data_IF_295950575457
#
_entry.id   IF_295950575457
#
_cell.length_a   1.000
_cell.length_b   1.000
_cell.length_c   1.000
_cell.angle_alpha   90.00
_cell.angle_beta   90.00
_cell.angle_gamma   90.00
#
_symmetry.space_group_name_H-M   'P 1'
#
loop_
_entity.id
_entity.type
_entity.pdbx_description
1 polymer ?
#
# COMPACT_ATOMS: atom_id res chain seq x y z
N UNK A 1 -8.74 88.61 -7.21
CA UNK A 1 -8.89 89.15 -5.39
C UNK A 1 -7.51 88.68 -5.36
N UNK A 2 -6.25 89.74 -5.78
CA UNK A 2 -5.68 90.15 -4.09
C UNK A 2 -4.64 89.56 -3.41
N UNK A 3 -3.70 89.45 -3.22
CA UNK A 3 -2.36 90.56 -3.97
C UNK A 3 -1.10 89.56 -3.51
N UNK A 4 -0.21 89.43 -4.13
CA UNK A 4 1.23 89.91 -4.16
C UNK A 4 1.63 90.13 -3.00
N UNK A 5 2.87 89.82 -2.43
CA UNK A 5 4.05 90.38 -2.97
C UNK A 5 4.90 90.32 -1.69
N UNK A 6 6.47 89.78 -1.64
CA UNK A 6 7.75 90.42 -2.63
C UNK A 6 8.89 90.34 -1.86
N UNK A 7 9.57 89.58 -2.57
CA UNK A 7 11.10 90.48 -2.80
C UNK A 7 12.19 90.01 -3.47
N UNK A 8 12.73 90.63 -4.64
CA UNK A 8 14.17 90.80 -4.73
C UNK A 8 15.32 89.37 -5.72
N UNK A 9 15.80 88.82 -6.19
CA UNK A 9 16.48 90.24 -7.43
C UNK A 9 18.39 90.09 -6.92
N UNK A 10 18.45 89.71 -8.57
CA UNK A 10 20.12 89.43 -8.70
C UNK A 10 21.42 88.66 -8.44
N UNK A 11 21.95 87.80 -9.26
CA UNK A 11 22.55 88.03 -10.08
C UNK A 11 24.06 88.07 -9.81
N UNK A 12 25.29 87.09 -10.51
CA UNK A 12 26.71 87.27 -10.79
C UNK A 12 27.09 86.44 -10.09
N UNK A 13 28.02 85.22 -10.31
CA UNK A 13 28.72 84.85 -11.77
C UNK A 13 29.87 84.18 -11.56
N UNK A 14 29.85 84.20 -13.13
CA UNK A 14 31.39 83.26 -13.20
C UNK A 14 31.54 81.62 -13.49
N UNK A 15 31.75 81.43 -14.62
CA UNK A 15 31.79 80.25 -15.11
C UNK A 15 32.92 79.04 -14.73
N UNK A 16 32.60 77.99 -14.46
CA UNK A 16 33.82 77.33 -14.90
C UNK A 16 33.18 75.72 -15.74
N UNK A 17 33.11 75.17 -16.80
CA UNK A 17 33.17 74.09 -17.49
C UNK A 17 34.18 73.17 -16.50
N UNK A 18 33.12 72.53 -15.77
CA UNK A 18 33.59 70.59 -15.55
C UNK A 18 32.49 70.24 -15.96
N UNK A 19 32.72 69.32 -17.26
CA UNK A 19 31.78 67.88 -17.74
C UNK A 19 32.28 67.41 -16.44
N UNK A 20 31.66 67.20 -15.68
CA UNK A 20 31.25 66.17 -14.36
C UNK A 20 31.22 64.41 -15.37
N UNK A 21 32.52 63.82 -15.35
CA UNK A 21 32.49 62.90 -15.79
C UNK A 21 31.31 61.67 -15.49
N UNK A 22 30.55 61.35 -16.24
CA UNK A 22 29.60 60.32 -16.34
C UNK A 22 30.66 58.21 -15.95
N UNK A 23 30.53 58.72 -14.86
CA UNK A 23 31.68 58.05 -14.04
C UNK A 23 30.50 56.73 -13.21
N UNK A 24 30.12 55.56 -13.81
CA UNK A 24 29.40 54.72 -12.52
C UNK A 24 28.64 54.41 -11.31
N UNK A 25 27.12 54.37 -11.78
CA UNK A 25 26.49 53.94 -10.74
C UNK A 25 26.08 52.27 -11.12
N UNK A 26 26.75 51.54 -12.32
CA UNK A 26 26.20 50.22 -13.14
C UNK A 26 26.66 49.50 -12.42
N UNK A 27 27.89 49.64 -12.05
CA UNK A 27 28.78 48.42 -11.62
C UNK A 27 28.65 47.84 -10.36
N UNK A 28 27.88 48.91 -9.47
CA UNK A 28 27.72 48.36 -8.50
C UNK A 28 26.28 47.28 -7.92
N UNK A 29 25.15 47.68 -9.09
CA UNK A 29 23.99 47.09 -9.54
C UNK A 29 24.71 45.55 -9.79
N UNK A 30 25.39 45.71 -10.77
CA UNK A 30 25.51 44.53 -11.54
C UNK A 30 26.50 43.24 -10.90
N UNK A 31 27.70 43.83 -9.69
CA UNK A 31 27.72 42.90 -8.92
C UNK A 31 26.76 42.79 -7.63
N UNK A 32 25.51 43.43 -7.00
CA UNK A 32 24.74 43.08 -6.02
C UNK A 32 24.06 41.60 -6.94
N UNK A 33 23.59 41.65 -8.31
CA UNK A 33 22.94 41.38 -9.14
C UNK A 33 23.61 39.91 -9.42
N UNK A 34 25.03 39.43 -9.68
CA UNK A 34 25.59 38.56 -9.55
C UNK A 34 25.57 38.05 -8.01
N UNK A 35 25.98 38.26 -7.02
CA UNK A 35 25.68 38.57 -5.52
C UNK A 35 24.33 37.08 -5.51
N UNK A 36 23.56 37.99 -5.93
CA UNK A 36 22.18 37.22 -5.20
C UNK A 36 21.64 36.02 -6.68
N UNK A 37 22.40 36.06 -8.01
CA UNK A 37 22.32 34.72 -8.37
C UNK A 37 23.10 33.37 -8.01
N UNK A 38 24.01 34.27 -7.52
CA UNK A 38 25.00 32.52 -6.55
C UNK A 38 24.61 32.52 -5.21
N UNK A 39 23.66 32.86 -4.57
CA UNK A 39 22.53 32.68 -3.32
C UNK A 39 21.73 31.93 -3.78
N UNK A 40 21.12 32.20 -4.99
CA UNK A 40 20.20 31.61 -5.57
C UNK A 40 20.08 30.12 -6.24
N UNK A 41 21.44 29.86 -6.60
CA UNK A 41 22.08 28.89 -7.35
C UNK A 41 22.09 28.26 -6.11
N UNK A 42 23.11 28.30 -5.11
CA UNK A 42 23.65 27.70 -3.88
C UNK A 42 22.17 27.37 -3.22
N UNK A 43 21.30 28.07 -3.50
CA UNK A 43 19.46 27.43 -2.35
C UNK A 43 18.79 26.51 -3.44
N UNK A 44 19.43 26.61 -4.67
CA UNK A 44 18.50 25.56 -6.02
C UNK A 44 19.39 23.87 -5.65
N UNK A 45 20.48 24.43 -5.61
CA UNK A 45 21.77 23.03 -5.19
C UNK A 45 21.16 22.12 -4.12
N UNK A 46 21.48 23.20 -2.71
CA UNK A 46 20.87 22.55 -1.99
C UNK A 46 19.36 21.86 -1.75
N UNK A 47 18.38 22.62 -2.17
CA UNK A 47 17.27 21.88 -2.23
C UNK A 47 17.33 20.51 -3.16
N UNK A 48 17.65 20.41 -4.09
CA UNK A 48 18.39 19.25 -4.91
C UNK A 48 18.84 18.36 -4.22
N UNK A 49 20.06 18.38 -3.60
CA UNK A 49 20.76 17.84 -2.99
C UNK A 49 20.31 16.66 -1.63
N UNK A 50 19.54 17.75 -1.09
CA UNK A 50 18.29 17.06 0.17
C UNK A 50 17.68 15.99 -0.12
N UNK A 51 16.71 16.27 -1.70
CA UNK A 51 16.22 15.27 -1.93
C UNK A 51 16.91 14.49 -2.40
N UNK A 52 17.84 13.99 -3.18
CA UNK A 52 18.77 13.20 -3.43
C UNK A 52 19.44 12.30 -2.24
N UNK A 53 19.74 13.23 -1.08
CA UNK A 53 19.89 12.33 0.48
C UNK A 53 19.02 11.21 1.19
N UNK A 54 17.77 12.42 0.75
CA UNK A 54 16.57 11.64 1.05
C UNK A 54 15.92 10.13 0.24
N UNK A 55 16.05 10.20 -1.14
CA UNK A 55 16.29 9.18 -2.21
C UNK A 55 17.44 8.27 -1.70
N UNK A 56 18.11 8.39 -1.12
CA UNK A 56 19.37 7.16 -1.15
C UNK A 56 18.75 6.13 0.04
N UNK A 57 17.39 6.62 0.76
CA UNK A 57 17.25 5.97 1.81
C UNK A 57 16.41 4.70 1.47
N UNK A 58 15.47 4.74 0.27
CA UNK A 58 14.65 3.88 -0.34
C UNK A 58 15.45 3.31 -1.47
N UNK A 59 15.84 1.80 -1.80
CA UNK A 59 16.15 1.36 -3.69
C UNK A 59 15.01 1.65 -4.37
N UNK A 60 13.65 2.02 -4.05
CA UNK A 60 13.13 1.61 -4.97
C UNK A 60 12.62 3.38 -5.94
N UNK A 61 13.83 3.88 -5.21
CA UNK A 61 13.74 5.18 -5.79
C UNK A 61 15.31 5.53 -6.60
N UNK A 62 15.84 4.77 -6.89
CA UNK A 62 17.23 4.22 -7.42
C UNK A 62 16.93 5.28 -9.29
N UNK A 63 16.27 4.93 -9.90
CA UNK A 63 16.11 5.61 -11.09
C UNK A 63 15.95 7.23 -11.19
N UNK A 64 15.18 7.69 -10.09
CA UNK A 64 15.09 8.89 -9.47
C UNK A 64 16.52 9.98 -9.15
N UNK A 65 16.62 9.29 -8.20
CA UNK A 65 18.06 9.57 -7.87
C UNK A 65 19.30 9.81 -9.03
N UNK A 66 19.05 8.91 -10.09
CA UNK A 66 20.45 8.40 -10.89
C UNK A 66 19.70 9.91 -11.72
N UNK A 67 18.94 9.86 -12.03
CA UNK A 67 18.48 11.31 -12.96
C UNK A 67 18.61 12.50 -12.06
N UNK A 68 18.24 12.44 -10.62
CA UNK A 68 18.45 13.57 -10.16
C UNK A 68 19.83 13.74 -9.69
N UNK A 69 20.37 13.00 -9.77
CA UNK A 69 22.32 13.28 -9.43
C UNK A 69 22.61 13.89 -10.48
N UNK A 70 22.28 13.54 -12.19
CA UNK A 70 22.85 13.60 -13.27
C UNK A 70 22.98 14.99 -13.58
N UNK A 71 21.45 15.90 -13.23
CA UNK A 71 21.33 16.96 -13.40
C UNK A 71 21.73 17.94 -11.86
N UNK A 72 21.70 17.54 -11.13
CA UNK A 72 22.63 18.31 -10.42
C UNK A 72 24.18 18.34 -10.57
N UNK A 73 24.71 17.80 -10.99
CA UNK A 73 26.29 17.15 -11.81
C UNK A 73 26.25 18.36 -12.97
N UNK A 74 25.25 18.29 -13.76
CA UNK A 74 25.18 19.38 -14.94
C UNK A 74 25.01 20.92 -14.61
N UNK A 75 24.12 21.45 -13.64
CA UNK A 75 23.53 22.12 -12.57
C UNK A 75 24.95 22.99 -12.04
N UNK A 76 25.73 22.28 -11.33
CA UNK A 76 27.07 22.54 -10.75
C UNK A 76 27.93 22.87 -11.63
N UNK A 77 27.93 22.09 -13.22
CA UNK A 77 29.19 22.52 -14.11
C UNK A 77 28.59 23.82 -14.53
N UNK A 78 27.48 23.84 -15.02
CA UNK A 78 26.72 25.05 -15.77
C UNK A 78 26.83 26.50 -15.18
N UNK A 79 27.05 26.18 -13.43
CA UNK A 79 27.09 27.56 -12.33
C UNK A 79 28.24 27.86 -12.54
N UNK A 80 29.44 27.15 -13.15
CA UNK A 80 30.42 27.31 -12.60
C UNK A 80 31.14 28.11 -14.12
N UNK A 81 30.61 27.75 -15.19
CA UNK A 81 30.71 28.30 -16.51
C UNK A 81 30.51 29.22 -16.52
N UNK A 82 28.78 29.68 -16.08
CA UNK A 82 28.48 31.07 -16.33
C UNK A 82 29.16 32.45 -16.53
N UNK A 83 29.00 32.78 -17.13
CA UNK A 83 29.96 33.96 -18.01
C UNK A 83 29.36 35.65 -17.58
N UNK A 84 27.84 35.67 -17.01
CA UNK A 84 26.69 36.49 -16.50
C UNK A 84 25.90 36.27 -15.80
N UNK A 85 25.56 36.53 -14.62
CA UNK A 85 24.27 36.50 -13.57
C UNK A 85 22.99 36.33 -14.69
N UNK A 86 22.87 36.87 -15.63
CA UNK A 86 21.99 35.97 -16.70
C UNK A 86 21.59 34.97 -17.07
N UNK A 87 22.59 33.98 -16.49
CA UNK A 87 22.48 32.75 -17.13
C UNK A 87 21.84 31.91 -16.44
N UNK A 88 22.12 32.37 -14.73
CA UNK A 88 21.82 31.70 -13.63
C UNK A 88 19.82 31.05 -13.24
N UNK A 89 19.32 32.18 -13.84
CA UNK A 89 17.60 31.92 -13.85
C UNK A 89 17.25 30.49 -14.81
N UNK A 90 17.74 30.71 -16.13
CA UNK A 90 17.74 29.37 -16.90
C UNK A 90 18.24 27.85 -16.45
N UNK A 91 19.22 27.99 -15.86
CA UNK A 91 19.92 27.19 -15.03
C UNK A 91 19.09 26.60 -13.65
N UNK A 92 19.01 27.67 -12.51
CA UNK A 92 18.01 27.54 -11.90
C UNK A 92 16.39 26.73 -12.10
N UNK A 93 15.78 27.46 -13.15
CA UNK A 93 14.28 26.94 -13.92
C UNK A 93 14.65 25.29 -14.30
N UNK A 94 15.66 25.03 -14.96
CA UNK A 94 16.10 23.78 -15.34
C UNK A 94 15.97 22.98 -14.23
N UNK A 95 17.04 22.91 -13.20
CA UNK A 95 16.76 22.24 -11.72
C UNK A 95 16.07 21.99 -10.88
N UNK A 96 15.02 23.36 -10.98
CA UNK A 96 13.75 23.26 -10.01
C UNK A 96 13.01 22.24 -10.83
N UNK A 97 12.68 22.32 -12.33
CA UNK A 97 11.83 21.51 -13.13
C UNK A 97 12.22 19.85 -12.20
N UNK A 98 13.60 19.34 -12.62
CA UNK A 98 13.66 18.22 -12.40
C UNK A 98 13.49 17.99 -10.58
N UNK A 99 13.78 18.53 -9.41
CA UNK A 99 13.30 18.37 -8.77
C UNK A 99 11.88 18.31 -8.22
N UNK A 100 10.90 19.02 -8.96
CA UNK A 100 9.25 19.21 -8.65
C UNK A 100 9.42 17.77 -9.73
N UNK A 101 9.86 17.28 -10.66
CA UNK A 101 9.12 16.25 -11.31
C UNK A 101 9.95 15.01 -10.25
N UNK A 102 11.24 15.02 -9.39
CA UNK A 102 11.41 14.19 -8.68
C UNK A 102 11.07 13.63 -7.60
N UNK A 103 9.82 14.83 -6.69
CA UNK A 103 8.80 14.73 -5.89
C UNK A 103 7.72 14.31 -6.12
N UNK A 104 7.07 14.47 -7.44
CA UNK A 104 6.31 13.91 -7.94
C UNK A 104 6.29 12.34 -8.24
N UNK A 105 7.48 12.14 -8.84
CA UNK A 105 7.67 10.37 -9.22
C UNK A 105 7.69 9.73 -7.99
N UNK A 106 8.75 10.39 -6.85
CA UNK A 106 8.71 9.92 -5.14
C UNK A 106 6.96 9.54 -5.06
N UNK A 107 6.51 10.51 -4.91
CA UNK A 107 4.91 10.67 -4.55
C UNK A 107 4.20 9.36 -5.25
N UNK A 108 4.32 9.36 -6.19
CA UNK A 108 4.10 8.08 -7.43
C UNK A 108 4.45 6.58 -6.64
N UNK A 109 5.38 6.60 -6.41
CA UNK A 109 5.79 5.24 -6.06
C UNK A 109 5.59 4.94 -4.33
N UNK A 110 5.38 6.13 -3.78
CA UNK A 110 5.25 5.98 -2.25
C UNK A 110 3.81 5.75 -2.02
N UNK A 111 2.76 5.98 -2.81
CA UNK A 111 1.33 5.96 -3.31
C UNK A 111 1.30 4.40 -4.00
N UNK A 112 1.69 4.24 -4.67
CA UNK A 112 1.71 2.78 -5.36
C UNK A 112 2.55 1.39 -4.73
N UNK A 113 3.16 1.84 -3.37
CA UNK A 113 3.68 0.69 -2.42
C UNK A 113 2.96 0.89 -1.47
N UNK A 114 1.95 2.10 -1.03
CA UNK A 114 1.22 1.91 0.35
C UNK A 114 -0.18 1.17 -0.59
N UNK A 115 0.11 1.68 -1.89
CA UNK A 115 -1.76 0.71 -2.42
C UNK A 115 -1.74 -1.10 -2.10
N UNK A 116 -0.09 -1.15 -2.73
CA UNK A 116 0.30 -2.68 -2.47
C UNK A 116 0.10 -3.03 -1.60
N UNK A 117 0.92 -2.51 -0.20
CA UNK A 117 0.60 -3.10 1.04
C UNK A 117 -0.66 -3.22 1.61
N UNK A 118 -1.44 -2.40 1.37
CA UNK A 118 -2.63 -2.89 1.73
C UNK A 118 -3.68 -3.76 0.76
N UNK A 119 -4.05 -3.70 -0.44
CA UNK A 119 -3.79 -5.09 -1.02
C UNK A 119 -3.41 -6.28 -0.31
N UNK A 120 -2.16 -6.05 -0.16
CA UNK A 120 -1.50 -7.35 1.00
C UNK A 120 -2.28 -7.43 1.51
N UNK A 121 -2.26 -7.01 2.35
CA UNK A 121 -2.97 -6.83 4.07
C UNK A 121 -4.20 -7.40 3.84
N UNK A 122 -5.54 -6.61 2.91
CA UNK A 122 -6.32 -7.13 3.02
C UNK A 122 -6.55 -8.50 2.47
N UNK A 123 -5.83 -9.25 0.95
CA UNK A 123 -5.30 -10.33 0.92
C UNK A 123 -5.27 -10.90 2.19
N UNK A 124 -3.97 -11.44 2.57
CA UNK A 124 -3.97 -12.22 3.72
C UNK A 124 -4.90 -12.08 4.58
N UNK A 125 -5.08 -11.27 5.13
CA UNK A 125 -6.49 -11.29 6.27
C UNK A 125 -7.80 -11.88 5.76
N UNK A 126 -7.91 -12.18 4.35
CA UNK A 126 -9.51 -12.94 4.04
C UNK A 126 -8.94 -14.15 4.05
N UNK A 127 -7.16 -14.37 3.52
CA UNK A 127 -7.00 -16.18 3.56
C UNK A 127 -6.92 -16.46 5.17
N UNK A 128 -6.87 -15.73 6.14
CA UNK A 128 -7.15 -16.59 7.46
C UNK A 128 -7.94 -16.43 7.98
N UNK A 129 -8.60 -15.85 7.53
CA UNK A 129 -10.40 -15.77 7.95
C UNK A 129 -10.52 -16.58 6.89
N UNK A 130 -10.88 -16.83 5.83
CA UNK A 130 -11.34 -18.51 5.44
C UNK A 130 -10.61 -19.71 6.08
N UNK A 131 -9.40 -19.65 5.98
CA UNK A 131 -8.71 -21.25 6.88
C UNK A 131 -9.63 -21.06 8.04
N UNK A 132 -9.85 -19.89 9.01
CA UNK A 132 -10.54 -20.18 10.13
C UNK A 132 -11.99 -20.80 9.76
N UNK A 133 -12.70 -20.17 8.77
CA UNK A 133 -13.73 -20.75 8.17
C UNK A 133 -13.79 -22.52 7.96
N UNK A 134 -12.82 -22.87 7.39
CA UNK A 134 -12.24 -24.44 7.12
C UNK A 134 -12.15 -25.38 8.35
N UNK A 135 -11.28 -24.74 9.65
CA UNK A 135 -10.97 -25.02 10.73
C UNK A 135 -12.35 -25.49 11.42
N UNK A 136 -13.09 -24.50 11.16
CA UNK A 136 -14.01 -24.66 12.02
C UNK A 136 -15.26 -25.85 11.57
N UNK A 137 -15.15 -25.77 9.98
CA UNK A 137 -16.36 -26.65 9.41
C UNK A 137 -15.32 -28.36 9.75
N UNK A 138 -14.13 -28.48 9.72
CA UNK A 138 -13.60 -29.22 9.96
C UNK A 138 -13.81 -30.16 10.86
N UNK A 139 -13.32 -29.31 12.21
CA UNK A 139 -13.97 -29.76 13.56
C UNK A 139 -15.30 -30.33 13.88
N UNK A 140 -16.53 -29.45 13.12
CA UNK A 140 -17.78 -30.18 13.38
C UNK A 140 -18.16 -31.02 12.44
N UNK A 141 -17.50 -31.25 11.44
CA UNK A 141 -17.61 -32.53 10.61
C UNK A 141 -16.72 -34.12 11.70
N UNK A 142 -15.49 -33.57 12.35
CA UNK A 142 -15.24 -34.88 12.96
C UNK A 142 -16.05 -34.96 13.98
N UNK A 143 -16.94 -34.12 15.09
CA UNK A 143 -17.67 -34.48 15.81
C UNK A 143 -18.73 -34.98 15.40
N UNK A 144 -19.72 -34.42 14.38
CA UNK A 144 -20.18 -35.25 13.73
C UNK A 144 -20.01 -36.38 13.35
N UNK A 145 -19.05 -36.94 12.99
CA UNK A 145 -18.67 -38.37 12.25
C UNK A 145 -18.54 -39.40 13.70
N UNK A 146 -17.82 -38.37 15.13
CA UNK A 146 -17.93 -39.75 16.12
C UNK A 146 -19.62 -39.43 16.65
N UNK A 147 -20.41 -38.51 16.16
CA UNK A 147 -21.77 -38.24 17.05
C UNK A 147 -22.44 -39.69 16.38
N UNK A 148 -22.74 -39.80 14.99
CA UNK A 148 -23.55 -40.74 14.01
C UNK A 148 -22.66 -41.97 14.88
N UNK A 149 -21.60 -42.52 15.08
CA UNK A 149 -20.82 -43.41 15.10
C UNK A 149 -21.24 -44.18 16.58
N UNK A 150 -21.36 -42.76 17.67
CA UNK A 150 -21.88 -43.22 18.80
C UNK A 150 -23.52 -43.47 19.10
N UNK A 151 -24.25 -42.77 18.09
CA UNK A 151 -25.77 -43.19 17.95
C UNK A 151 -25.91 -44.21 17.33
N UNK A 152 -25.41 -44.86 16.61
CA UNK A 152 -25.36 -46.27 16.02
C UNK A 152 -25.28 -46.89 16.91
N UNK A 153 -24.22 -47.14 17.57
CA UNK A 153 -24.06 -47.64 19.10
C UNK A 153 -25.00 -48.20 20.24
N UNK A 154 -24.98 -46.69 20.18
CA UNK A 154 -26.34 -46.52 21.57
C UNK A 154 -27.99 -47.10 20.96
N UNK A 155 -28.32 -46.87 19.58
CA UNK A 155 -29.39 -47.53 18.97
C UNK A 155 -29.70 -49.02 19.28
N UNK A 156 -28.71 -49.57 18.64
CA UNK A 156 -28.28 -51.26 18.76
C UNK A 156 -28.72 -51.91 19.85
N UNK A 157 -28.29 -51.09 21.16
CA UNK A 157 -28.68 -52.06 22.39
C UNK A 157 -29.62 -52.14 22.27
N UNK A 158 -30.84 -51.70 21.97
CA UNK A 158 -32.28 -51.84 22.49
C UNK A 158 -32.68 -52.01 20.99
N UNK A 159 -32.51 -51.38 19.47
CA UNK A 159 -33.19 -51.68 18.68
C UNK A 159 -32.33 -52.24 17.49
N UNK A 160 -32.98 -53.02 17.05
CA UNK A 160 -32.24 -53.65 15.59
C UNK A 160 -32.07 -52.61 14.47
N UNK A 161 -31.06 -52.30 13.90
CA UNK A 161 -31.08 -51.98 12.95
C UNK A 161 -30.37 -52.85 11.43
N UNK A 162 -31.21 -52.64 10.89
CA UNK A 162 -31.23 -53.21 9.49
C UNK A 162 -29.65 -53.13 8.72
N UNK A 163 -29.13 -54.33 8.35
CA UNK A 163 -27.67 -54.50 8.06
C UNK A 163 -27.12 -53.23 7.04
N UNK A 164 -28.41 -53.13 5.88
CA UNK A 164 -27.51 -52.28 4.71
C UNK A 164 -27.93 -50.75 5.14
N UNK A 165 -28.79 -50.26 6.50
CA UNK A 165 -28.82 -48.90 6.64
C UNK A 165 -27.62 -48.82 7.81
N UNK A 166 -27.07 -49.78 8.59
CA UNK A 166 -26.33 -49.47 9.33
C UNK A 166 -25.02 -49.01 8.66
N UNK A 167 -24.72 -49.92 7.66
CA UNK A 167 -23.36 -49.82 6.65
C UNK A 167 -23.42 -48.53 5.79
N UNK A 168 -24.89 -47.82 5.39
CA UNK A 168 -24.99 -46.45 4.99
C UNK A 168 -24.48 -45.61 6.45
N UNK A 169 -24.81 -45.81 7.34
CA UNK A 169 -24.66 -44.50 8.19
C UNK A 169 -23.23 -45.07 8.61
N UNK A 170 -22.63 -46.28 8.62
CA UNK A 170 -21.24 -46.38 8.97
C UNK A 170 -20.21 -45.49 7.83
N UNK A 171 -20.78 -46.30 6.28
CA UNK A 171 -20.58 -44.79 5.05
C UNK A 171 -20.40 -43.13 5.70
N UNK A 172 -21.40 -42.48 6.23
CA UNK A 172 -21.69 -41.37 6.06
C UNK A 172 -20.79 -41.02 7.41
N UNK A 173 -20.48 -41.79 8.43
CA UNK A 173 -19.35 -41.72 9.36
C UNK A 173 -18.14 -41.63 8.56
N UNK A 174 -17.46 -41.87 8.26
CA UNK A 174 -16.36 -42.46 7.51
C UNK A 174 -16.17 -41.53 6.17
N UNK A 175 -17.25 -41.23 5.55
CA UNK A 175 -17.20 -39.81 4.70
C UNK A 175 -17.26 -38.52 5.31
N UNK A 176 -17.66 -38.45 6.46
CA UNK A 176 -17.30 -37.27 7.25
C UNK A 176 -15.73 -37.11 7.78
N UNK A 177 -15.53 -38.23 8.19
CA UNK A 177 -14.12 -38.25 8.67
C UNK A 177 -13.09 -38.24 7.84
N UNK A 178 -13.02 -38.96 6.31
CA UNK A 178 -12.02 -38.40 5.56
C UNK A 178 -11.95 -36.68 5.08
N UNK A 179 -13.24 -36.63 4.75
CA UNK A 179 -13.15 -35.02 4.61
C UNK A 179 -12.14 -34.32 5.33
N UNK A 180 -12.52 -34.39 6.74
CA UNK A 180 -11.97 -33.85 7.89
C UNK A 180 -10.61 -33.69 7.76
N UNK A 181 -10.01 -34.72 7.43
CA UNK A 181 -8.50 -35.18 6.94
C UNK A 181 -8.28 -34.40 5.97
N UNK A 182 -9.23 -34.48 4.33
CA UNK A 182 -9.10 -33.88 3.03
C UNK A 182 -8.81 -32.26 3.82
N UNK A 183 -9.39 -31.67 4.57
CA UNK A 183 -9.44 -29.70 4.99
C UNK A 183 -8.49 -29.91 5.65
N UNK A 184 -8.04 -30.60 6.59
CA UNK A 184 -6.69 -30.41 7.50
C UNK A 184 -5.45 -30.25 6.51
N UNK A 185 -5.07 -31.58 5.97
CA UNK A 185 -4.24 -31.38 4.54
C UNK A 185 -4.36 -30.22 3.98
N UNK A 186 -5.19 -29.73 3.18
CA UNK A 186 -5.51 -28.96 2.22
C UNK A 186 -5.06 -27.57 3.34
N UNK A 187 -5.40 -27.26 4.54
CA UNK A 187 -4.76 -26.16 4.84
C UNK A 187 -3.78 -25.57 5.83
N UNK A 188 -3.58 -26.71 5.96
CA UNK A 188 -2.28 -27.06 5.97
C UNK A 188 -0.81 -26.73 5.18
N UNK A 189 -1.33 -27.28 4.19
CA UNK A 189 -0.62 -27.27 2.82
C UNK A 189 -0.56 -25.26 2.40
N UNK A 190 -2.28 -25.17 2.18
CA UNK A 190 -2.20 -24.20 2.42
C UNK A 190 -1.38 -22.95 3.04
N UNK A 191 -1.18 -23.06 4.22
CA UNK A 191 -0.22 -22.16 5.23
C UNK A 191 1.06 -22.21 4.71
N UNK A 192 1.77 -22.81 4.01
CA UNK A 192 3.21 -23.28 4.00
C UNK A 192 3.92 -23.20 2.15
N UNK A 193 2.67 -23.38 1.06
CA UNK A 193 2.83 -23.07 -0.23
C UNK A 193 3.14 -22.03 -0.77
N UNK A 194 4.45 -21.59 -1.02
CA UNK A 194 4.66 -20.32 -2.24
C UNK A 194 3.79 -20.62 -3.51
N UNK A 195 2.82 -19.70 -3.94
CA UNK A 195 2.22 -20.11 -5.06
C UNK A 195 0.77 -20.00 -4.93
N UNK A 196 0.50 -20.44 -3.99
CA UNK A 196 -1.32 -20.35 -3.68
C UNK A 196 -2.03 -18.98 -3.64
N UNK A 197 -3.67 -19.68 -4.18
CA UNK A 197 -3.79 -18.36 -4.70
C UNK A 197 -5.03 -18.06 -3.86
N UNK A 198 -5.60 -16.93 -3.68
CA UNK A 198 -6.89 -16.90 -2.71
C UNK A 198 -8.26 -17.12 -3.43
N UNK A 199 -8.26 -17.16 -4.76
CA UNK A 199 -9.10 -17.81 -5.42
C UNK A 199 -9.45 -19.88 -5.14
N UNK A 200 -8.42 -20.55 -4.92
CA UNK A 200 -8.38 -21.95 -4.76
C UNK A 200 -8.97 -22.27 -3.76
N UNK A 201 -8.47 -21.32 -2.37
CA UNK A 201 -8.90 -21.47 -1.47
C UNK A 201 -10.65 -21.03 -1.14
N UNK A 202 -10.67 -19.57 -1.63
CA UNK A 202 -12.56 -19.46 -1.48
C UNK A 202 -13.34 -20.79 -2.41
N UNK A 203 -12.73 -21.66 -3.70
CA UNK A 203 -13.03 -22.33 -4.23
C UNK A 203 -13.51 -23.51 -3.47
N UNK A 204 -12.23 -23.80 -2.45
CA UNK A 204 -12.22 -25.19 -1.88
C UNK A 204 -13.32 -24.78 -0.65
N UNK A 205 -13.65 -23.97 0.02
CA UNK A 205 -14.42 -23.51 1.23
C UNK A 205 -16.07 -23.44 0.65
N UNK A 206 -16.19 -22.71 -0.48
CA UNK A 206 -17.56 -23.20 -1.06
C UNK A 206 -18.04 -24.57 -1.41
N UNK A 207 -17.55 -25.28 -2.20
CA UNK A 207 -17.79 -26.56 -1.93
C UNK A 207 -17.54 -27.43 -0.61
N UNK A 208 -16.49 -27.23 0.21
CA UNK A 208 -16.76 -27.80 1.59
C UNK A 208 -17.88 -27.55 2.61
N UNK A 209 -18.65 -26.40 2.25
CA UNK A 209 -19.51 -25.79 3.03
C UNK A 209 -20.56 -26.11 2.89
N UNK A 210 -21.15 -26.00 0.87
CA UNK A 210 -22.19 -27.25 0.71
C UNK A 210 -22.11 -28.30 0.61
N UNK A 211 -21.11 -29.34 0.47
CA UNK A 211 -20.80 -30.77 0.88
C UNK A 211 -21.24 -30.67 2.53
N UNK A 212 -20.99 -29.99 3.61
CA UNK A 212 -21.12 -30.20 5.30
C UNK A 212 -22.53 -30.14 5.29
N UNK A 213 -23.20 -29.07 4.75
CA UNK A 213 -24.75 -28.32 4.90
C UNK A 213 -25.82 -29.72 4.36
N UNK A 214 -24.78 -30.45 3.31
CA UNK A 214 -25.98 -31.25 2.96
C UNK A 214 -25.70 -32.28 3.86
N UNK A 215 -24.50 -33.21 4.51
CA UNK A 215 -24.79 -34.24 5.13
C UNK A 215 -25.09 -33.77 6.54
N UNK A 216 -25.06 -32.35 7.07
CA UNK A 216 -25.95 -32.47 8.24
C UNK A 216 -27.70 -32.09 8.10
N UNK A 217 -27.81 -31.97 6.56
CA UNK A 217 -29.49 -32.33 6.72
C UNK A 217 -29.46 -33.68 6.69
N UNK A 218 -28.68 -34.46 5.55
CA UNK A 218 -29.36 -36.25 5.79
C UNK A 218 -29.05 -36.98 7.08
N UNK A 219 -28.42 -36.14 7.96
CA UNK A 219 -28.23 -36.78 9.22
C UNK A 219 -29.44 -36.14 9.89
N UNK A 220 -29.82 -34.75 10.08
CA UNK A 220 -31.12 -34.61 10.81
C UNK A 220 -32.71 -35.12 10.19
N UNK A 221 -32.44 -35.81 9.28
CA UNK A 221 -33.89 -36.66 8.29
C UNK A 221 -33.76 -37.74 9.28
N UNK A 222 -32.21 -37.94 9.35
CA UNK A 222 -32.20 -39.88 10.17
C UNK A 222 -32.69 -39.49 11.55
N UNK A 223 -32.21 -38.49 12.90
CA UNK A 223 -32.46 -38.21 13.68
C UNK A 223 -33.82 -37.53 13.99
N UNK A 224 -34.58 -37.02 12.61
CA UNK A 224 -36.17 -37.21 12.74
C UNK A 224 -36.77 -38.21 13.10
N UNK A 225 -36.23 -39.46 11.85
CA UNK A 225 -36.89 -40.85 11.36
C UNK A 225 -36.29 -41.77 12.72
N UNK A 226 -35.95 -41.12 13.60
CA UNK A 226 -35.21 -42.02 14.53
C UNK A 226 -35.96 -41.47 15.94
N UNK A 227 -36.58 -40.66 15.81
CA UNK A 227 -37.16 -39.31 17.29
C UNK A 227 -37.00 -40.03 18.16
N UNK A 228 -38.26 -41.59 18.18
CA UNK A 228 -39.24 -42.02 18.95
C UNK A 228 -38.06 -43.19 19.74
N UNK A 229 -36.76 -43.78 18.73
CA UNK A 229 -35.58 -44.47 19.38
C UNK A 229 -34.58 -43.55 19.95
N UNK A 230 -34.82 -42.30 19.44
CA UNK A 230 -34.06 -41.59 20.77
C UNK A 230 -34.21 -40.86 21.67
N UNK A 231 -35.30 -40.96 21.96
CA UNK A 231 -36.15 -40.73 23.35
C UNK A 231 -36.02 -41.91 24.16
N UNK A 232 -35.93 -42.99 23.51
CA UNK A 232 -36.17 -44.05 24.48
C UNK A 232 -34.77 -44.37 25.11
N UNK A 233 -33.81 -44.53 24.27
CA UNK A 233 -32.57 -44.36 24.96
C UNK A 233 -32.11 -43.25 25.47
N UNK A 234 -32.45 -41.98 25.61
CA UNK A 234 -32.06 -40.64 26.47
C UNK A 234 -32.68 -40.80 27.89
N UNK A 235 -34.06 -41.71 27.92
CA UNK A 235 -35.22 -41.82 29.01
C UNK A 235 -34.21 -43.22 29.70
N UNK A 236 -33.73 -42.56 31.20
CA UNK A 236 -33.40 -43.12 32.21
C UNK A 236 -34.08 -43.39 32.99
#
# INVERSE_FOLDING_TARGET
>A
MKKSKKIFITLCGIATTAILPVATISCNDDKLAEKNGKEKADAALKQANTLAEELKKNPDYSKILETLNKEIAEATKSFKEAGSYGDYPAIISKLSAVVENAKNEKKAIDDKNAQTAKELAERNAKIQSNIEELKKINNEAFELSKTVNKTIAEVEKKFKIKASFKEQLENFADDLLDKSRQIDEFTTVTSTQEGFTLAELESFKEITTTWFNGMKSEWARVQEAWKDQLKEISAK
#
